data_IF_457476538975
#
_entry.id   IF_457476538975
#
_cell.length_a   1.000
_cell.length_b   1.000
_cell.length_c   1.000
_cell.angle_alpha   90.00
_cell.angle_beta   90.00
_cell.angle_gamma   90.00
#
_symmetry.space_group_name_H-M   'P 1'
#
loop_
_entity.id
_entity.type
_entity.pdbx_description
1 polymer ?
#
# COMPACT_ATOMS: atom_id res chain seq x y z
N UNK A 1 10.52 11.66 13.33
CA UNK A 1 11.19 10.31 12.66
C UNK A 1 10.25 9.19 12.51
N UNK A 2 9.90 9.34 10.92
CA UNK A 2 8.27 8.75 10.88
C UNK A 2 8.94 7.16 10.76
N UNK A 3 8.90 5.80 11.09
CA UNK A 3 9.23 4.27 10.55
C UNK A 3 9.25 4.23 9.40
N UNK A 4 10.17 4.16 8.62
CA UNK A 4 10.13 3.54 7.41
C UNK A 4 9.85 2.14 7.24
N UNK A 5 8.70 0.99 7.17
CA UNK A 5 9.42 -0.10 7.32
C UNK A 5 10.65 -0.70 6.79
N UNK A 6 11.08 -1.72 7.71
CA UNK A 6 12.08 -2.37 7.47
C UNK A 6 12.11 -3.60 6.05
N UNK A 7 13.36 -3.08 5.59
CA UNK A 7 13.90 -4.38 4.92
C UNK A 7 14.20 -5.54 6.07
N UNK A 8 13.48 -6.57 5.97
CA UNK A 8 13.97 -7.39 6.70
C UNK A 8 14.87 -8.28 5.98
N UNK A 9 16.00 -7.52 6.07
CA UNK A 9 17.57 -8.67 5.37
C UNK A 9 18.03 -10.16 5.90
N UNK A 10 17.43 -11.45 5.74
CA UNK A 10 17.86 -12.01 6.50
C UNK A 10 19.68 -12.33 6.63
N UNK A 11 20.15 -12.05 7.51
CA UNK A 11 21.87 -12.12 7.71
C UNK A 11 22.79 -11.35 6.84
N UNK A 12 23.17 -10.43 7.20
CA UNK A 12 24.74 -10.09 7.65
C UNK A 12 25.23 -9.05 8.70
N UNK A 13 25.75 -9.63 9.68
CA UNK A 13 26.54 -8.71 10.11
C UNK A 13 27.56 -8.05 9.82
N UNK A 14 27.25 -6.72 10.01
CA UNK A 14 28.20 -5.68 9.67
C UNK A 14 27.67 -4.01 10.52
N UNK A 15 29.24 -4.73 11.46
CA UNK A 15 29.57 -3.66 12.68
C UNK A 15 28.49 -2.49 13.13
N UNK A 16 28.05 -2.11 14.46
CA UNK A 16 27.45 -1.90 15.68
C UNK A 16 28.39 -0.52 14.98
N UNK A 17 27.06 0.57 14.66
CA UNK A 17 27.50 1.87 15.01
C UNK A 17 27.40 2.28 16.51
N UNK A 18 28.77 2.67 17.13
CA UNK A 18 28.50 3.58 18.84
C UNK A 18 27.79 4.26 19.12
N UNK A 19 26.90 4.45 19.43
CA UNK A 19 26.22 5.11 20.09
C UNK A 19 26.50 5.18 21.91
N UNK A 20 28.04 6.29 22.13
CA UNK A 20 27.84 5.83 23.40
C UNK A 20 27.56 7.42 24.22
N UNK A 21 26.25 6.88 25.36
CA UNK A 21 26.18 7.22 26.19
C UNK A 21 24.86 6.63 27.20
N UNK A 22 24.56 6.62 28.46
CA UNK A 22 23.84 5.76 29.19
C UNK A 22 23.76 4.01 29.27
N UNK A 23 24.41 3.70 29.91
CA UNK A 23 24.14 2.43 30.41
C UNK A 23 23.95 2.65 31.75
N UNK A 24 22.88 2.42 32.24
CA UNK A 24 22.38 1.49 33.64
C UNK A 24 21.21 0.35 33.55
N UNK A 25 21.37 -0.52 33.60
CA UNK A 25 21.03 -1.69 34.60
C UNK A 25 20.21 -2.83 33.49
N UNK A 26 21.03 -3.69 33.59
CA UNK A 26 20.24 -5.24 33.76
C UNK A 26 20.74 -6.45 32.63
N UNK A 27 21.80 -6.86 32.95
CA UNK A 27 22.37 -8.33 32.49
C UNK A 27 22.02 -9.19 32.33
N UNK A 28 21.79 -10.32 31.51
CA UNK A 28 21.29 -11.87 31.53
C UNK A 28 19.99 -12.31 30.17
N UNK A 29 20.42 -12.77 29.84
CA UNK A 29 20.16 -14.00 28.64
C UNK A 29 20.97 -14.39 27.87
N UNK A 30 20.93 -15.68 27.74
CA UNK A 30 22.59 -16.35 27.05
C UNK A 30 21.60 -16.87 25.50
N UNK A 31 23.17 -16.99 25.44
CA UNK A 31 23.35 -17.28 23.75
C UNK A 31 22.34 -18.68 23.53
N UNK A 32 21.61 -18.17 22.43
CA UNK A 32 21.05 -19.31 21.08
C UNK A 32 21.74 -18.99 19.83
N UNK A 33 22.63 -20.32 19.86
CA UNK A 33 23.51 -20.80 18.82
C UNK A 33 21.91 -20.89 17.26
N UNK A 34 21.81 -19.58 16.55
CA UNK A 34 21.02 -20.13 15.26
C UNK A 34 22.03 -20.16 14.11
N UNK A 35 21.49 -21.54 13.37
CA UNK A 35 22.18 -21.56 11.91
C UNK A 35 22.28 -20.85 10.90
N UNK A 36 22.64 -20.73 9.84
CA UNK A 36 23.15 -20.00 8.50
C UNK A 36 21.87 -20.11 7.85
N UNK A 37 20.87 -19.67 8.08
CA UNK A 37 19.88 -19.44 6.83
C UNK A 37 20.29 -18.67 5.85
N UNK A 38 20.65 -18.51 4.61
CA UNK A 38 21.23 -17.67 3.88
C UNK A 38 20.20 -16.75 2.67
N UNK A 39 20.34 -15.45 3.61
CA UNK A 39 18.98 -14.53 3.12
C UNK A 39 18.01 -14.53 1.91
N UNK A 40 16.52 -14.87 2.09
CA UNK A 40 15.81 -13.83 1.01
C UNK A 40 15.67 -13.11 1.54
N UNK A 41 15.11 -11.91 0.94
CA UNK A 41 14.15 -10.73 1.22
C UNK A 41 13.07 -10.75 0.48
N UNK A 42 11.89 -10.45 1.70
CA UNK A 42 10.87 -9.88 1.48
C UNK A 42 10.64 -8.54 0.79
N UNK A 43 10.29 -8.36 -0.42
CA UNK A 43 9.66 -7.08 -1.04
C UNK A 43 8.45 -6.73 -0.40
N UNK A 44 7.69 -5.84 0.23
CA UNK A 44 6.77 -5.11 0.90
C UNK A 44 6.35 -4.12 -0.39
N UNK A 45 7.22 -3.59 -0.61
CA UNK A 45 7.45 -2.47 -2.10
C UNK A 45 7.21 -3.51 -3.99
N UNK A 46 6.01 -2.65 -4.37
CA UNK A 46 5.36 -2.96 -5.45
C UNK A 46 6.98 -3.64 -6.87
N UNK A 47 6.71 -4.25 -7.57
CA UNK A 47 7.68 -5.23 -8.80
C UNK A 47 7.75 -3.95 -9.80
N UNK A 48 6.36 -2.74 -9.80
CA UNK A 48 6.67 -1.66 -10.35
C UNK A 48 7.35 -0.40 -10.06
N UNK A 49 7.29 -0.05 -8.46
CA UNK A 49 8.06 0.99 -7.99
C UNK A 49 9.79 0.62 -8.07
N UNK A 50 9.59 -0.69 -7.61
CA UNK A 50 10.89 -1.42 -7.30
C UNK A 50 12.08 -0.58 -8.59
N UNK A 51 11.27 -1.13 -9.74
CA UNK A 51 11.83 -1.13 -10.95
C UNK A 51 11.70 0.67 -11.55
N UNK A 52 11.23 1.29 -11.03
CA UNK A 52 11.23 2.61 -11.19
C UNK A 52 12.36 3.37 -10.34
N UNK A 53 12.63 2.86 -9.73
CA UNK A 53 14.11 2.45 -9.10
C UNK A 53 15.20 2.21 -9.42
N UNK A 54 14.99 1.51 -9.60
CA UNK A 54 16.18 0.69 -10.85
C UNK A 54 16.76 1.87 -12.12
N UNK A 55 15.50 2.10 -12.85
CA UNK A 55 15.43 2.15 -13.85
C UNK A 55 15.65 4.03 -14.60
N UNK A 56 15.27 4.79 -13.03
CA UNK A 56 15.61 6.18 -13.34
C UNK A 56 16.93 6.74 -12.48
N UNK A 57 17.17 5.89 -11.76
CA UNK A 57 18.41 6.32 -11.22
C UNK A 57 19.68 5.97 -12.28
N UNK A 58 19.13 4.65 -13.48
CA UNK A 58 20.57 5.26 -14.37
C UNK A 58 20.49 5.98 -14.95
N UNK A 59 19.21 6.33 -15.37
CA UNK A 59 19.10 7.77 -17.07
C UNK A 59 19.09 8.86 -16.27
N UNK A 60 18.94 9.36 -15.21
CA UNK A 60 18.84 10.84 -14.46
C UNK A 60 20.39 10.95 -14.12
N UNK A 61 21.38 9.93 -14.31
CA UNK A 61 22.90 10.57 -14.07
C UNK A 61 23.14 11.47 -15.11
N UNK A 62 22.37 12.64 -15.62
CA UNK A 62 22.56 13.88 -16.64
C UNK A 62 21.95 15.02 -16.50
N UNK A 63 21.36 15.38 -15.28
CA UNK A 63 20.92 17.01 -14.82
C UNK A 63 20.33 17.38 -13.74
N UNK A 64 21.19 18.31 -13.63
CA UNK A 64 20.57 19.77 -12.27
C UNK A 64 19.25 19.20 -12.85
N UNK A 65 17.50 18.81 -12.28
CA UNK A 65 16.23 19.35 -12.75
C UNK A 65 15.97 20.61 -12.12
N UNK A 66 15.75 21.21 -13.12
CA UNK A 66 14.87 22.89 -12.48
C UNK A 66 13.79 22.57 -11.47
N UNK A 67 14.19 23.51 -10.61
CA UNK A 67 13.74 23.79 -8.79
C UNK A 67 11.69 23.78 -9.78
N UNK A 68 11.57 23.85 -10.41
CA UNK A 68 10.19 24.27 -11.14
C UNK A 68 9.47 23.12 -11.89
N UNK A 69 10.45 21.67 -11.90
CA UNK A 69 9.65 20.65 -12.27
C UNK A 69 8.25 20.24 -12.21
N UNK A 70 7.88 20.30 -10.58
CA UNK A 70 6.50 20.20 -10.24
C UNK A 70 5.46 20.49 -11.11
N UNK A 71 5.85 22.03 -12.00
CA UNK A 71 4.48 22.97 -12.27
C UNK A 71 4.93 23.24 -13.89
N UNK A 72 6.14 22.95 -14.21
CA UNK A 72 6.82 23.12 -15.69
C UNK A 72 6.21 22.16 -16.68
N UNK A 73 5.35 21.29 -16.17
CA UNK A 73 4.85 20.05 -16.89
C UNK A 73 5.63 18.65 -17.26
N UNK A 74 7.06 18.40 -16.76
CA UNK A 74 8.30 18.13 -16.49
C UNK A 74 7.67 17.01 -15.97
N UNK A 75 6.88 16.53 -15.20
CA UNK A 75 6.32 15.31 -14.50
C UNK A 75 5.41 14.70 -15.43
N UNK A 76 4.62 15.34 -16.45
CA UNK A 76 3.61 15.03 -17.04
C UNK A 76 3.85 13.61 -18.36
N UNK A 77 5.57 13.90 -18.57
CA UNK A 77 6.04 13.09 -19.86
C UNK A 77 6.46 11.62 -19.52
N UNK A 78 5.65 10.88 -20.82
CA UNK A 78 5.38 9.68 -20.55
C UNK A 78 7.00 9.11 -20.69
N UNK A 79 6.77 7.83 -20.21
CA UNK A 79 8.06 6.90 -20.13
C UNK A 79 7.80 5.37 -20.72
N UNK A 80 8.20 5.95 -22.00
CA UNK A 80 7.61 4.77 -22.67
C UNK A 80 8.57 3.90 -22.50
N UNK A 81 10.21 3.67 -21.98
CA UNK A 81 11.25 3.26 -22.46
C UNK A 81 11.85 2.47 -21.44
N UNK A 82 10.88 2.23 -20.36
CA UNK A 82 10.52 1.31 -19.31
C UNK A 82 9.91 0.10 -19.24
N UNK A 83 10.46 -0.98 -20.00
CA UNK A 83 9.69 -2.28 -20.26
C UNK A 83 8.80 -2.92 -18.88
N UNK A 84 7.92 -3.53 -19.26
CA UNK A 84 6.69 -3.72 -18.56
C UNK A 84 6.25 -3.17 -17.37
N UNK A 85 6.25 -1.64 -17.91
CA UNK A 85 5.19 -0.22 -17.85
C UNK A 85 4.81 0.46 -18.42
N UNK A 86 3.46 -0.43 -19.16
CA UNK A 86 3.28 0.73 -20.56
C UNK A 86 2.21 1.68 -19.86
N UNK A 87 2.12 3.08 -20.51
CA UNK A 87 1.56 4.51 -20.02
C UNK A 87 1.93 4.75 -18.50
N UNK A 88 3.18 4.90 -18.28
CA UNK A 88 3.55 5.28 -17.06
C UNK A 88 3.76 6.63 -17.55
N UNK A 89 3.73 8.16 -16.42
CA UNK A 89 4.30 9.06 -16.66
C UNK A 89 5.28 9.32 -15.69
N UNK A 90 6.12 9.94 -15.79
CA UNK A 90 6.93 10.69 -14.59
C UNK A 90 6.98 11.05 -13.45
N UNK A 91 5.72 11.56 -13.28
CA UNK A 91 4.89 11.62 -12.00
C UNK A 91 4.18 10.51 -11.34
N UNK A 92 4.17 9.59 -12.54
CA UNK A 92 3.61 7.82 -11.59
C UNK A 92 4.27 6.97 -11.19
N UNK A 93 5.55 7.51 -11.23
CA UNK A 93 7.12 6.69 -10.76
C UNK A 93 7.08 7.11 -9.34
N UNK A 94 7.80 6.19 -8.19
CA UNK A 94 7.45 6.51 -7.22
C UNK A 94 8.31 7.67 -6.63
N UNK A 95 8.00 8.70 -5.81
CA UNK A 95 8.32 10.11 -5.95
C UNK A 95 9.98 10.72 -5.12
N UNK A 96 10.14 9.37 -4.44
CA UNK A 96 11.15 9.76 -4.13
C UNK A 96 12.55 10.08 -5.12
N UNK A 97 11.82 9.59 -6.59
CA UNK A 97 12.89 9.31 -7.77
C UNK A 97 13.08 11.29 -8.44
N UNK A 98 12.20 12.14 -7.80
CA UNK A 98 11.89 13.34 -7.84
C UNK A 98 12.78 14.13 -7.02
N UNK A 99 13.81 14.43 -7.28
CA UNK A 99 14.55 15.19 -6.71
C UNK A 99 15.62 15.95 -7.20
N UNK A 100 15.80 17.07 -6.83
CA UNK A 100 16.31 18.31 -7.56
C UNK A 100 18.41 17.76 -7.89
N UNK A 101 18.34 17.28 -6.64
CA UNK A 101 19.54 16.81 -6.52
C UNK A 101 19.99 15.49 -6.07
N UNK A 102 21.28 14.82 -6.50
CA UNK A 102 21.86 12.85 -6.43
C UNK A 102 22.17 12.76 -5.20
N UNK A 103 22.42 14.02 -4.27
CA UNK A 103 23.01 13.37 -2.53
C UNK A 103 21.23 13.43 -1.65
N UNK A 104 20.27 13.40 -2.37
CA UNK A 104 19.09 13.09 -1.78
C UNK A 104 18.99 11.91 -1.01
N UNK A 105 18.95 11.63 -0.14
CA UNK A 105 19.10 10.62 1.17
C UNK A 105 17.86 9.40 0.93
N UNK A 106 17.11 9.39 0.16
CA UNK A 106 15.94 8.54 0.07
C UNK A 106 16.12 8.00 -1.46
N UNK A 107 16.82 9.14 -2.15
CA UNK A 107 16.82 8.72 -3.90
C UNK A 107 18.31 7.90 -3.46
N UNK A 108 19.00 7.99 -2.87
CA UNK A 108 20.18 7.17 -2.91
C UNK A 108 20.30 5.79 -2.41
N UNK A 109 19.50 5.90 -1.12
CA UNK A 109 19.03 4.65 -0.35
C UNK A 109 18.05 3.86 -0.88
N UNK A 110 16.93 4.39 -1.59
CA UNK A 110 16.02 2.93 -2.30
C UNK A 110 16.73 2.78 -3.43
N UNK A 111 17.26 3.85 -4.38
CA UNK A 111 18.10 3.46 -5.72
C UNK A 111 19.24 2.00 -5.49
N UNK A 112 19.96 2.46 -4.36
CA UNK A 112 21.17 1.38 -3.71
C UNK A 112 19.96 0.26 -3.70
N UNK A 113 19.10 0.36 -2.74
CA UNK A 113 18.55 -0.58 -1.80
C UNK A 113 17.40 -1.79 -3.18
N UNK A 114 17.13 -0.94 -4.24
CA UNK A 114 16.00 -1.41 -5.71
C UNK A 114 17.02 -2.75 -6.00
N UNK A 115 18.27 -2.12 -6.19
CA UNK A 115 19.71 -2.61 -6.78
C UNK A 115 20.49 -3.48 -6.28
N UNK A 116 20.35 -3.56 -5.07
CA UNK A 116 20.32 -4.97 -3.93
C UNK A 116 19.57 -5.75 -4.05
N UNK A 117 18.63 -5.59 -3.95
CA UNK A 117 17.57 -6.34 -4.05
C UNK A 117 17.35 -7.54 -5.31
N UNK A 118 17.75 -7.20 -6.45
CA UNK A 118 17.61 -7.77 -7.93
C UNK A 118 19.12 -8.37 -8.02
N UNK A 119 19.80 -7.95 -7.05
CA UNK A 119 21.42 -9.27 -6.73
C UNK A 119 21.05 -10.19 -5.72
N UNK A 120 19.68 -10.19 -5.35
CA UNK A 120 19.33 -10.93 -4.19
C UNK A 120 19.86 -12.75 -4.31
N UNK A 121 19.77 -13.89 -3.69
CA UNK A 121 19.20 -14.99 -4.08
C UNK A 121 18.32 -15.55 -4.93
N UNK A 122 17.15 -14.45 -3.96
CA UNK A 122 15.59 -14.67 -3.85
C UNK A 122 14.73 -13.54 -3.58
N UNK A 123 14.12 -13.28 -4.57
CA UNK A 123 13.23 -12.28 -4.18
C UNK A 123 11.55 -12.49 -3.60
N UNK A 124 11.33 -12.60 -2.44
CA UNK A 124 9.67 -13.13 -2.48
C UNK A 124 8.28 -11.38 -2.37
N UNK A 125 7.83 -11.46 -3.23
CA UNK A 125 7.01 -10.60 -3.59
C UNK A 125 5.52 -10.93 -3.03
N UNK A 126 5.18 -9.92 -2.44
CA UNK A 126 3.21 -9.76 -1.88
C UNK A 126 2.55 -9.38 -3.37
N UNK A 127 2.60 -10.39 -4.11
CA UNK A 127 1.70 -10.07 -5.35
C UNK A 127 1.11 -11.65 -5.92
N UNK A 128 0.35 -11.80 -7.16
CA UNK A 128 0.15 -12.55 -7.74
C UNK A 128 0.37 -12.46 -9.59
N UNK A 129 0.95 -13.67 -9.98
CA UNK A 129 1.28 -13.52 -11.30
C UNK A 129 0.08 -12.60 -12.58
N UNK A 130 -1.09 -12.94 -12.44
CA UNK A 130 -2.53 -12.00 -13.39
C UNK A 130 -2.18 -10.63 -13.00
N UNK A 131 -1.42 -10.32 -12.10
CA UNK A 131 -1.88 -8.54 -11.32
C UNK A 131 -0.56 -7.98 -12.29
N UNK A 132 0.61 -8.27 -12.39
CA UNK A 132 1.64 -7.28 -12.20
C UNK A 132 2.62 -8.73 -13.51
N UNK A 133 1.95 -9.02 -14.40
CA UNK A 133 2.79 -10.51 -15.23
C UNK A 133 3.90 -9.64 -16.05
N UNK A 134 3.86 -8.29 -16.65
CA UNK A 134 4.73 -7.61 -17.83
C UNK A 134 5.65 -7.22 -16.82
N UNK A 135 5.72 -6.66 -15.92
CA UNK A 135 6.17 -6.08 -14.95
C UNK A 135 7.61 -7.39 -14.39
N UNK A 136 6.08 -8.56 -13.71
CA UNK A 136 7.24 -9.47 -12.85
C UNK A 136 8.43 -10.13 -14.31
N UNK A 137 7.59 -10.77 -15.71
CA UNK A 137 8.57 -10.95 -16.61
C UNK A 137 9.88 -10.03 -17.00
N UNK A 138 9.68 -9.01 -16.68
CA UNK A 138 10.94 -8.15 -17.13
C UNK A 138 11.74 -8.09 -15.71
N UNK A 139 11.14 -8.19 -15.09
CA UNK A 139 12.49 -8.33 -13.45
C UNK A 139 12.75 -9.44 -13.17
N UNK A 140 12.18 -11.02 -14.08
CA UNK A 140 13.38 -12.28 -13.92
C UNK A 140 14.17 -12.13 -15.22
N UNK A 141 13.87 -11.14 -15.97
CA UNK A 141 15.38 -11.31 -16.83
C UNK A 141 16.24 -10.72 -16.20
N UNK A 142 16.39 -10.19 -15.11
CA UNK A 142 17.58 -9.60 -14.24
C UNK A 142 17.38 -10.46 -12.90
N UNK A 143 16.70 -10.80 -12.52
CA UNK A 143 16.66 -12.10 -11.09
C UNK A 143 15.58 -13.24 -11.54
N UNK A 144 15.91 -14.42 -11.81
CA UNK A 144 14.81 -15.55 -12.22
C UNK A 144 14.02 -16.07 -11.11
N UNK A 145 14.47 -15.84 -9.86
CA UNK A 145 14.48 -16.55 -8.33
C UNK A 145 12.96 -15.43 -8.03
N UNK A 146 12.15 -14.87 -8.69
CA UNK A 146 11.45 -14.10 -7.87
C UNK A 146 9.95 -15.49 -7.95
N UNK A 147 9.90 -14.79 -6.86
CA UNK A 147 8.33 -15.66 -5.86
C UNK A 147 7.14 -15.02 -5.72
N UNK A 148 6.06 -14.99 -5.91
CA UNK A 148 4.91 -14.28 -5.86
C UNK A 148 4.24 -14.96 -5.02
N UNK A 149 3.95 -14.96 -4.03
CA UNK A 149 3.10 -15.32 -2.69
C UNK A 149 1.88 -14.77 -2.24
N UNK A 150 1.37 -13.46 -2.92
CA UNK A 150 0.57 -12.58 -2.58
C UNK A 150 -0.76 -12.95 -3.48
N UNK A 151 -2.24 -12.36 -3.09
CA UNK A 151 -1.83 -12.07 -1.63
C UNK A 151 -1.85 -12.44 -0.52
N UNK A 152 -1.38 -12.16 0.34
CA UNK A 152 -0.86 -13.02 1.61
C UNK A 152 -2.10 -13.17 2.76
N UNK A 153 -2.61 -12.20 2.62
CA UNK A 153 -3.96 -12.60 3.40
C UNK A 153 -5.18 -13.79 2.92
N UNK A 154 -5.08 -13.98 1.82
CA UNK A 154 -5.66 -14.85 0.93
C UNK A 154 -4.82 -15.59 0.93
N UNK A 155 -3.50 -15.95 0.76
CA UNK A 155 -2.77 -17.71 0.67
C UNK A 155 -2.73 -17.99 2.05
N UNK A 156 -2.73 -17.47 3.50
CA UNK A 156 -3.60 -17.25 4.59
C UNK A 156 -3.87 -18.45 5.02
N UNK A 157 -5.36 -18.67 4.50
CA UNK A 157 -6.46 -19.21 4.55
C UNK A 157 -6.38 -20.45 4.54
N UNK A 158 -4.78 -20.92 4.04
CA UNK A 158 -4.43 -22.59 3.56
C UNK A 158 -3.42 -22.84 5.03
N UNK A 159 -3.30 -22.37 6.06
CA UNK A 159 -2.66 -22.67 6.95
C UNK A 159 -3.66 -22.72 8.37
N UNK A 160 -3.17 -23.08 9.31
CA UNK A 160 -3.74 -23.39 10.49
C UNK A 160 -3.58 -22.59 10.91
N UNK A 161 -4.54 -21.66 11.35
CA UNK A 161 -4.67 -20.97 12.46
C UNK A 161 -4.21 -21.69 14.04
N UNK A 162 -2.70 -21.00 14.17
CA UNK A 162 -2.25 -21.70 15.30
C UNK A 162 -2.79 -21.05 16.62
N UNK A 163 -3.11 -22.43 17.42
CA UNK A 163 -4.13 -22.04 18.93
C UNK A 163 -3.14 -20.90 19.57
N UNK A 164 -1.94 -20.74 19.54
CA UNK A 164 -1.07 -19.98 20.65
C UNK A 164 -0.17 -19.16 19.49
N UNK A 165 -0.49 -19.00 18.28
CA UNK A 165 1.02 -18.35 17.73
C UNK A 165 0.81 -17.52 16.37
N UNK A 166 0.47 -16.06 16.58
CA UNK A 166 0.47 -15.00 15.80
C UNK A 166 -1.43 -15.42 15.40
N UNK A 167 -2.47 -14.75 16.21
CA UNK A 167 -3.54 -14.32 15.74
C UNK A 167 -2.87 -12.75 15.10
N UNK A 168 -3.61 -13.17 13.56
CA UNK A 168 -3.68 -12.14 12.96
C UNK A 168 -4.34 -10.89 13.98
N UNK A 169 -3.09 -10.84 14.79
CA UNK A 169 -3.31 -9.18 15.36
C UNK A 169 -2.73 -8.65 14.41
N UNK A 170 -3.54 -7.48 13.61
CA UNK A 170 -3.61 -6.96 12.53
C UNK A 170 -2.06 -5.93 13.03
N UNK A 171 -1.00 -5.70 12.05
CA UNK A 171 0.24 -4.86 11.94
C UNK A 171 0.39 -4.08 12.97
N UNK A 172 -0.34 -3.86 13.73
CA UNK A 172 -1.00 -2.47 14.32
C UNK A 172 -0.77 -2.74 15.86
N UNK A 173 -0.33 -1.70 16.20
CA UNK A 173 0.25 -1.76 18.18
C UNK A 173 -1.28 -0.78 18.84
N UNK A 174 -2.77 -0.88 18.16
CA UNK A 174 -3.17 -0.20 18.31
C UNK A 174 -5.00 -1.12 19.15
N UNK A 175 -5.61 -0.27 19.63
CA UNK A 175 -6.75 -1.02 20.42
C UNK A 175 -7.73 -1.23 19.25
N UNK A 176 -8.16 -2.22 18.59
CA UNK A 176 -9.32 -2.48 17.70
C UNK A 176 -10.65 -2.11 18.17
N UNK A 177 -11.26 -1.10 17.66
CA UNK A 177 -12.92 -0.55 18.30
C UNK A 177 -13.93 -1.65 16.71
N UNK A 178 -13.94 -2.60 17.90
CA UNK A 178 -15.38 -3.68 17.35
C UNK A 178 -16.24 -3.27 16.99
N UNK A 179 -16.46 -2.33 17.38
CA UNK A 179 -18.07 -1.26 17.38
C UNK A 179 -17.78 -0.67 15.94
N UNK A 180 -17.25 -0.52 15.52
CA UNK A 180 -17.74 -0.23 14.29
C UNK A 180 -18.00 -1.33 12.93
N UNK A 181 -17.75 -2.41 13.28
CA UNK A 181 -18.65 -3.43 11.98
C UNK A 181 -20.20 -3.79 12.52
N UNK A 182 -20.49 -3.52 14.35
CA UNK A 182 -21.69 -3.63 14.25
C UNK A 182 -22.45 -1.93 14.02
N UNK A 183 -21.69 -0.96 13.91
CA UNK A 183 -22.00 0.27 13.08
C UNK A 183 -22.40 -0.28 11.41
N UNK A 184 -21.20 -1.29 10.45
CA UNK A 184 -21.68 -1.80 9.53
C UNK A 184 -22.78 -2.49 9.41
N UNK A 185 -23.28 -3.07 10.11
CA UNK A 185 -23.94 -3.98 10.09
C UNK A 185 -25.81 -3.47 9.89
N UNK A 186 -25.68 -2.17 10.08
CA UNK A 186 -26.65 -1.33 10.31
C UNK A 186 -27.06 -1.19 8.43
N UNK A 187 -26.06 -1.30 7.82
CA UNK A 187 -25.70 -0.58 6.58
C UNK A 187 -26.32 -1.45 5.40
N UNK A 188 -27.25 -1.45 3.97
CA UNK A 188 -27.09 -1.82 3.15
C UNK A 188 -26.03 -2.51 2.39
N UNK A 189 -25.98 -3.71 2.21
CA UNK A 189 -24.56 -4.01 1.17
C UNK A 189 -24.48 -2.91 0.02
N UNK A 190 -23.07 -2.69 0.02
CA UNK A 190 -22.22 -1.43 -0.91
C UNK A 190 -22.98 -0.28 -0.89
N UNK A 191 -23.36 0.17 0.42
CA UNK A 191 -23.80 1.37 0.88
C UNK A 191 -23.08 2.07 1.73
N UNK A 192 -21.61 1.84 1.94
CA UNK A 192 -20.61 2.92 2.92
C UNK A 192 -19.46 2.92 2.07
N UNK A 193 -19.30 4.34 2.73
CA UNK A 193 -17.76 4.72 2.15
C UNK A 193 -17.11 4.23 3.22
N UNK A 194 -15.64 3.43 2.86
CA UNK A 194 -14.67 3.46 3.19
C UNK A 194 -13.69 3.97 3.65
N UNK A 195 -12.97 4.59 4.60
CA UNK A 195 -12.07 6.04 4.77
C UNK A 195 -10.43 5.87 5.55
N UNK A 196 -9.85 5.43 4.79
CA UNK A 196 -8.14 5.52 5.50
C UNK A 196 -7.18 5.77 4.67
N UNK A 197 -6.28 6.46 5.33
CA UNK A 197 -5.14 6.93 4.32
C UNK A 197 -3.65 6.46 5.39
N UNK A 198 -3.96 5.31 5.71
CA UNK A 198 -2.79 4.24 6.36
C UNK A 198 -1.93 5.35 7.40
N UNK A 199 -1.38 5.05 7.89
CA UNK A 199 -0.07 5.14 8.96
C UNK A 199 0.71 5.74 8.92
N UNK A 200 1.22 6.78 8.06
CA UNK A 200 2.36 7.82 7.90
C UNK A 200 1.93 9.05 7.15
N UNK A 201 1.24 9.33 6.64
CA UNK A 201 0.39 10.34 5.31
C UNK A 201 -0.20 11.38 6.46
N UNK A 202 0.70 12.31 6.22
CA UNK A 202 0.17 13.63 6.92
C UNK A 202 -1.03 14.36 6.15
N UNK A 203 -1.93 14.48 6.69
CA UNK A 203 -2.95 15.50 5.93
C UNK A 203 -2.98 17.15 6.48
N UNK A 204 -2.98 18.43 5.68
CA UNK A 204 -3.25 19.50 6.22
C UNK A 204 -4.79 19.49 6.82
N UNK A 205 -4.36 20.53 7.64
CA UNK A 205 -6.22 21.12 8.13
C UNK A 205 -6.78 21.30 6.61
N UNK A 206 -6.14 22.07 6.12
CA UNK A 206 -7.13 22.73 4.62
C UNK A 206 -8.31 20.93 3.76
N UNK A 207 -7.37 20.11 3.69
CA UNK A 207 -7.51 18.85 3.12
C UNK A 207 -8.36 18.03 3.93
N UNK A 208 -8.18 18.35 5.25
CA UNK A 208 -9.02 17.76 5.91
C UNK A 208 -10.33 17.96 6.17
N UNK A 209 -10.23 19.14 6.61
CA UNK A 209 -12.00 19.74 6.07
C UNK A 209 -12.65 19.52 4.60
N UNK A 210 -11.50 19.81 3.32
CA UNK A 210 -12.44 19.54 1.89
C UNK A 210 -13.03 17.84 2.38
N UNK A 211 -12.22 16.73 2.51
CA UNK A 211 -12.49 15.44 3.00
C UNK A 211 -13.88 15.13 3.58
N UNK A 212 -14.05 15.88 5.25
CA UNK A 212 -14.73 16.12 6.02
C UNK A 212 -15.80 16.70 5.13
N UNK A 213 -16.07 17.74 4.82
CA UNK A 213 -17.28 18.59 4.23
C UNK A 213 -17.77 17.69 2.83
N UNK A 214 -16.78 17.17 1.97
CA UNK A 214 -16.98 16.19 1.07
C UNK A 214 -17.72 14.88 1.46
N UNK A 215 -17.46 14.14 2.19
CA UNK A 215 -17.78 12.94 2.71
C UNK A 215 -19.65 13.38 2.99
N UNK A 216 -19.38 14.61 4.37
CA UNK A 216 -20.78 14.57 4.95
C UNK A 216 -21.79 15.31 3.94
N UNK A 217 -21.15 16.26 2.37
CA UNK A 217 -22.52 16.95 1.78
C UNK A 217 -22.81 15.84 0.27
N UNK A 218 -21.85 14.56 0.02
CA UNK A 218 -22.44 13.32 -0.61
C UNK A 218 -23.60 12.55 -0.09
N UNK A 219 -23.99 12.85 1.41
CA UNK A 219 -25.56 12.19 2.29
C UNK A 219 -25.20 10.80 2.20
N UNK A 220 -23.88 10.10 1.76
CA UNK A 220 -23.85 8.15 2.07
C UNK A 220 -23.15 7.84 3.39
N UNK A 221 -23.44 6.82 3.90
CA UNK A 221 -23.05 6.49 5.01
C UNK A 221 -21.40 6.40 4.67
N UNK A 222 -20.52 6.91 5.89
CA UNK A 222 -19.21 6.47 5.85
C UNK A 222 -18.53 6.25 7.42
N UNK A 223 -17.62 4.91 7.17
CA UNK A 223 -16.55 4.60 8.21
C UNK A 223 -15.14 5.33 7.93
N UNK A 224 -14.84 6.55 8.65
CA UNK A 224 -13.13 6.78 8.65
C UNK A 224 -12.58 6.97 10.11
N UNK A 225 -11.55 6.18 8.99
CA UNK A 225 -10.54 6.10 10.52
C UNK A 225 -9.68 7.51 10.67
N UNK A 226 -9.75 8.69 11.16
CA UNK A 226 -8.59 9.49 11.67
C UNK A 226 -7.63 9.19 12.77
N UNK A 227 -6.51 9.62 12.39
CA UNK A 227 -5.72 9.69 13.25
C UNK A 227 -4.81 10.79 14.18
N UNK A 228 -5.18 11.69 15.36
CA UNK A 228 -4.85 12.25 15.84
C UNK A 228 -3.67 12.90 15.77
N UNK A 229 -2.54 12.25 15.55
CA UNK A 229 -1.27 12.00 15.46
C UNK A 229 -0.72 12.23 14.00
N UNK A 230 -1.88 12.10 12.59
CA UNK A 230 -0.93 12.15 11.54
C UNK A 230 -1.74 13.12 10.91
N UNK A 231 -2.24 14.92 11.78
CA UNK A 231 -2.83 16.37 11.24
C UNK A 231 -1.13 17.03 11.83
N UNK A 232 -0.65 17.86 10.64
CA UNK A 232 0.49 18.74 10.88
C UNK A 232 0.08 20.05 11.95
N UNK A 233 0.63 20.42 12.69
CA UNK A 233 0.02 21.59 13.40
C UNK A 233 -1.18 21.22 14.42
N UNK A 234 -1.31 22.12 15.03
CA UNK A 234 -2.26 22.12 16.71
C UNK A 234 -3.44 20.86 16.12
N UNK A 235 -3.87 20.13 17.04
CA UNK A 235 -5.03 19.60 16.81
C UNK A 235 -6.16 20.51 16.60
N UNK A 236 -5.98 20.10 15.03
CA UNK A 236 -7.04 20.58 14.03
C UNK A 236 -8.37 19.17 14.13
N UNK A 237 -9.08 19.69 14.93
CA UNK A 237 -10.46 19.12 15.41
C UNK A 237 -11.49 19.56 14.38
N UNK A 238 -12.30 18.92 13.89
CA UNK A 238 -13.45 18.93 13.45
C UNK A 238 -14.71 19.32 13.67
N UNK A 239 -14.79 20.78 13.16
CA UNK A 239 -16.40 21.74 14.04
C UNK A 239 -16.95 20.75 14.50
N UNK A 240 -17.80 21.36 15.63
CA UNK A 240 -19.47 20.75 15.97
C UNK A 240 -20.37 20.31 15.10
N UNK A 241 -20.37 21.48 14.03
CA UNK A 241 -21.59 21.13 13.06
C UNK A 241 -21.02 20.18 12.16
N UNK A 242 -19.83 19.94 11.77
CA UNK A 242 -19.60 18.67 10.89
C UNK A 242 -20.06 17.48 11.89
N UNK A 243 -19.92 17.37 12.79
CA UNK A 243 -19.83 15.82 13.69
C UNK A 243 -21.72 16.15 13.85
N UNK A 244 -22.75 17.32 13.97
CA UNK A 244 -24.29 17.14 13.80
C UNK A 244 -24.83 17.05 12.71
N UNK A 245 -24.09 17.48 11.51
CA UNK A 245 -23.88 17.30 10.08
C UNK A 245 -24.30 15.42 9.71
N UNK A 246 -23.32 14.41 10.75
CA UNK A 246 -23.11 13.66 10.04
C UNK A 246 -23.29 12.11 11.28
N UNK A 247 -24.09 13.08 12.16
CA UNK A 247 -24.38 12.24 13.36
C UNK A 247 -25.74 10.59 13.20
N UNK A 248 -26.15 10.93 11.96
CA UNK A 248 -26.46 9.71 11.40
C UNK A 248 -26.12 8.58 10.33
N UNK A 249 -25.25 8.88 9.63
CA UNK A 249 -24.16 8.14 8.70
C UNK A 249 -22.79 8.31 8.86
N UNK A 250 -22.26 8.74 9.41
CA UNK A 250 -20.41 8.80 9.93
C UNK A 250 -20.23 8.56 11.35
N UNK A 251 -19.63 7.43 10.83
CA UNK A 251 -18.54 6.90 11.72
C UNK A 251 -17.02 6.78 11.84
N UNK A 252 -16.62 7.63 12.88
CA UNK A 252 -15.27 8.00 13.02
C UNK A 252 -14.51 7.11 14.42
N UNK A 253 -13.72 6.96 13.61
CA UNK A 253 -12.68 5.93 15.18
C UNK A 253 -11.17 6.11 14.93
N UNK A 254 -10.38 5.88 15.82
CA UNK A 254 -9.06 6.10 15.69
C UNK A 254 -8.39 4.99 14.94
N UNK A 255 -8.77 3.63 14.87
CA UNK A 255 -8.24 2.28 14.49
C UNK A 255 -9.32 0.87 14.12
N UNK A 256 -9.40 0.31 13.24
CA UNK A 256 -10.28 -0.87 12.88
C UNK A 256 -9.17 -2.19 12.60
N UNK A 257 -10.03 -3.28 12.10
CA UNK A 257 -9.24 -4.44 11.29
C UNK A 257 -9.93 -4.10 10.22
N UNK A 258 -8.91 -3.47 9.24
CA UNK A 258 -9.25 -3.20 8.21
C UNK A 258 -9.69 -3.90 7.43
N UNK A 259 -9.19 -5.71 7.16
CA UNK A 259 -9.33 -6.88 6.62
C UNK A 259 -10.76 -6.84 6.81
N UNK A 260 -11.26 -6.87 7.86
CA UNK A 260 -12.87 -7.05 8.07
C UNK A 260 -13.88 -6.29 7.77
N UNK A 261 -13.60 -4.99 7.84
CA UNK A 261 -13.69 -3.76 7.35
C UNK A 261 -14.35 -3.86 5.69
N UNK A 262 -13.30 -3.51 5.06
CA UNK A 262 -13.01 -4.13 3.31
C UNK A 262 -13.93 -5.13 2.96
N UNK A 263 -13.96 -6.69 3.88
CA UNK A 263 -14.90 -7.77 3.89
C UNK A 263 -16.09 -7.77 4.08
N UNK A 264 -16.55 -6.85 4.57
CA UNK A 264 -17.80 -5.98 5.25
C UNK A 264 -18.60 -5.91 3.89
N UNK A 265 -19.98 -6.73 3.82
CA UNK A 265 -20.39 -6.34 2.56
C UNK A 265 -21.43 -5.05 2.32
N UNK A 266 -21.65 -4.25 3.41
CA UNK A 266 -21.61 -3.12 3.03
C UNK A 266 -21.19 -1.77 2.84
N UNK A 267 -19.63 -2.08 2.79
CA UNK A 267 -18.51 -1.57 2.29
C UNK A 267 -18.98 -1.49 0.71
N UNK A 268 -19.06 -0.28 0.09
CA UNK A 268 -19.12 -0.09 -1.68
C UNK A 268 -17.79 0.49 -2.23
N UNK A 269 -17.44 1.05 -1.31
CA UNK A 269 -15.98 1.83 -1.92
C UNK A 269 -14.90 2.56 -0.75
N UNK A 270 -13.61 2.50 -0.75
CA UNK A 270 -12.67 2.62 0.01
C UNK A 270 -11.63 4.00 -0.97
N UNK A 271 -11.82 4.78 0.09
CA UNK A 271 -10.85 5.99 -0.09
C UNK A 271 -9.84 5.73 0.54
N UNK A 272 -8.60 5.48 -0.58
CA UNK A 272 -7.50 5.63 0.38
C UNK A 272 -6.25 6.25 0.00
N UNK A 273 -5.07 6.40 0.29
CA UNK A 273 -3.82 6.67 -0.20
C UNK A 273 -2.91 5.62 -1.06
N UNK A 274 -3.34 4.56 -1.57
CA UNK A 274 -3.12 3.53 -2.27
C UNK A 274 -1.95 3.41 -2.19
N UNK A 275 -1.69 2.72 -0.72
CA UNK A 275 -0.13 1.56 -0.26
C UNK A 275 -0.38 0.54 -0.14
N UNK A 276 0.57 -0.24 -0.76
CA UNK A 276 0.26 -1.32 -1.31
C UNK A 276 -0.27 -2.38 -0.75
N UNK A 277 -0.38 -3.10 0.22
CA UNK A 277 -1.11 -3.68 1.56
C UNK A 277 -3.08 -3.10 1.23
N UNK A 278 -3.01 -2.32 1.44
CA UNK A 278 -4.39 -1.99 1.38
C UNK A 278 -4.81 -2.03 -0.12
N UNK A 279 -4.63 -1.95 -0.94
CA UNK A 279 -4.42 -2.08 -2.19
C UNK A 279 -4.51 -3.62 -2.61
N UNK A 280 -3.83 -4.49 -1.94
CA UNK A 280 -4.08 -5.75 -1.86
C UNK A 280 -5.35 -6.18 -1.26
N UNK A 281 -5.75 -5.69 0.25
CA UNK A 281 -7.13 -6.14 0.89
C UNK A 281 -7.78 -5.57 0.35
N UNK A 282 -8.14 -4.71 -0.73
CA UNK A 282 -9.46 -4.38 -1.07
C UNK A 282 -9.57 -4.80 -2.61
N UNK A 283 -8.33 -5.55 -3.41
CA UNK A 283 -8.22 -5.94 -4.34
C UNK A 283 -9.39 -8.05 -3.80
N UNK A 284 -8.37 -8.02 -2.59
CA UNK A 284 -9.27 -9.68 -2.09
C UNK A 284 -10.19 -9.25 -1.96
N UNK A 285 -10.91 -8.25 -1.48
CA UNK A 285 -12.13 -7.82 -0.67
C UNK A 285 -13.16 -7.53 -2.48
N UNK A 286 -12.54 -7.19 -3.26
CA UNK A 286 -13.35 -6.63 -4.67
C UNK A 286 -13.97 -5.41 -4.24
N UNK A 287 -13.83 -4.80 -3.39
CA UNK A 287 -13.99 -2.86 -3.15
C UNK A 287 -13.08 -2.33 -4.22
N UNK A 288 -14.13 -1.48 -5.37
CA UNK A 288 -13.15 0.07 -6.00
C UNK A 288 -13.04 1.02 -5.10
N UNK A 289 -11.86 1.35 -5.54
CA UNK A 289 -11.35 2.50 -4.43
C UNK A 289 -11.36 3.78 -5.07
N UNK A 290 -11.12 4.77 -4.49
CA UNK A 290 -11.15 6.05 -4.56
C UNK A 290 -9.52 6.65 -4.50
N UNK A 291 -8.78 6.87 -4.92
CA UNK A 291 -7.64 7.11 -4.96
C UNK A 291 -6.51 8.17 -4.83
N UNK A 292 -5.97 8.57 -3.85
CA UNK A 292 -5.47 9.90 -3.39
C UNK A 292 -3.96 9.82 -2.79
N UNK A 293 -3.20 9.76 -3.82
CA UNK A 293 -1.97 9.06 -3.23
C UNK A 293 -0.98 10.67 -2.92
N UNK A 294 -0.12 10.61 -2.24
CA UNK A 294 0.50 11.37 -1.37
C UNK A 294 2.15 11.03 -1.88
N UNK A 295 2.81 9.92 -1.69
CA UNK A 295 4.30 9.79 -1.87
C UNK A 295 4.77 8.29 -1.92
N UNK A 296 6.10 8.38 -2.05
CA UNK A 296 6.58 7.03 -2.35
C UNK A 296 5.68 6.19 -3.52
N UNK A 297 5.55 4.92 -3.45
CA UNK A 297 5.11 3.70 -4.44
C UNK A 297 3.63 4.08 -4.98
N UNK A 298 2.69 5.52 -4.25
CA UNK A 298 1.31 5.50 -4.14
C UNK A 298 1.05 6.07 -5.99
N UNK A 299 1.29 6.84 -5.85
CA UNK A 299 1.21 7.52 -7.26
C UNK A 299 1.58 6.15 -8.49
N UNK A 300 2.31 5.23 -8.15
CA UNK A 300 2.63 4.22 -9.19
C UNK A 300 1.12 3.36 -9.59
N UNK A 301 1.01 3.06 -7.70
CA UNK A 301 -0.44 2.06 -7.26
C UNK A 301 -1.44 2.59 -7.86
N UNK A 302 -1.40 4.30 -7.90
CA UNK A 302 -3.34 4.68 -8.47
C UNK A 302 -3.04 5.22 -9.59
N UNK A 303 -1.86 4.77 -10.33
CA UNK A 303 -1.94 4.86 -11.78
C UNK A 303 -2.31 3.94 -12.25
N UNK A 304 -1.97 2.76 -11.40
CA UNK A 304 -2.46 1.26 -12.08
C UNK A 304 -4.04 0.98 -11.74
N UNK A 305 -4.33 1.07 -10.71
CA UNK A 305 -5.48 1.11 -10.30
C UNK A 305 -6.85 1.68 -11.26
N UNK A 306 -6.38 2.83 -11.47
CA UNK A 306 -7.06 3.89 -12.34
C UNK A 306 -6.99 3.32 -13.69
N UNK A 307 -5.94 3.53 -13.99
CA UNK A 307 -5.73 2.67 -15.61
C UNK A 307 -5.60 1.23 -16.31
N UNK A 308 -4.80 0.94 -15.63
CA UNK A 308 -4.55 -0.87 -15.53
C UNK A 308 -5.68 -2.10 -15.87
N UNK A 309 -5.66 -1.25 -14.17
CA UNK A 309 -6.21 -2.54 -13.71
C UNK A 309 -8.09 -2.20 -13.70
N UNK A 310 -8.30 -0.93 -14.01
CA UNK A 310 -9.81 0.05 -14.09
C UNK A 310 -10.42 -0.38 -12.77
N UNK A 311 -9.96 -0.33 -11.31
CA UNK A 311 -11.00 -0.85 -10.22
C UNK A 311 -10.88 0.86 -9.41
N UNK A 312 -10.20 1.81 -10.19
CA UNK A 312 -10.31 2.83 -9.03
C UNK A 312 -10.68 4.03 -9.87
N UNK A 313 -10.52 5.40 -9.24
CA UNK A 313 -11.22 6.60 -9.62
C UNK A 313 -10.10 7.59 -8.81
N UNK A 314 -8.75 8.38 -9.03
CA UNK A 314 -8.13 9.44 -8.70
C UNK A 314 -8.72 11.12 -8.79
N UNK A 315 -8.37 10.84 -7.46
CA UNK A 315 -8.29 12.96 -6.85
C UNK A 315 -7.54 13.39 -7.12
N UNK A 316 -7.89 14.83 -7.78
CA UNK A 316 -6.98 15.92 -7.47
C UNK A 316 -6.13 15.64 -6.20
N UNK A 317 -4.90 16.12 -6.57
CA UNK A 317 -4.07 16.60 -5.30
C UNK A 317 -4.58 17.54 -4.76
N UNK A 318 -4.63 18.82 -5.48
CA UNK A 318 -5.57 20.16 -4.64
C UNK A 318 -6.70 19.80 -4.25
N UNK A 319 -7.53 19.13 -3.48
CA UNK A 319 -9.00 18.68 -3.24
C UNK A 319 -9.48 19.38 -2.91
N UNK A 320 -11.13 19.73 -3.45
CA UNK A 320 -11.91 20.12 -2.82
C UNK A 320 -13.03 19.37 -2.23
N UNK A 321 -14.03 19.75 -1.78
CA UNK A 321 -15.06 19.14 -1.33
C UNK A 321 -16.32 18.78 -2.53
N UNK A 322 -16.45 19.61 -3.39
CA UNK A 322 -17.10 19.18 -4.26
C UNK A 322 -16.93 18.47 -5.21
N UNK A 323 -15.52 18.27 -5.50
CA UNK A 323 -14.83 17.15 -6.23
C UNK A 323 -15.31 15.71 -5.34
N UNK A 324 -15.00 15.69 -4.19
CA UNK A 324 -15.02 14.54 -3.37
C UNK A 324 -16.54 14.04 -3.79
N UNK A 325 -17.61 15.14 -3.29
CA UNK A 325 -19.09 15.05 -3.40
C UNK A 325 -19.54 13.70 -4.52
N UNK A 326 -18.95 14.80 -5.52
CA UNK A 326 -19.17 13.87 -6.95
C UNK A 326 -18.73 12.65 -7.27
N UNK A 327 -17.39 12.87 -7.14
CA UNK A 327 -16.49 11.46 -6.55
C UNK A 327 -17.32 10.12 -5.96
N UNK A 328 -16.94 10.23 -4.80
CA UNK A 328 -17.80 9.38 -4.02
C UNK A 328 -19.61 9.24 -4.29
N UNK A 329 -20.46 9.98 -4.82
CA UNK A 329 -21.56 9.71 -5.52
C UNK A 329 -21.47 8.75 -6.55
N UNK A 330 -20.39 9.12 -7.85
CA UNK A 330 -20.43 8.40 -8.75
C UNK A 330 -19.60 6.83 -8.61
N UNK A 331 -19.05 7.05 -7.62
CA UNK A 331 -18.39 5.64 -7.10
C UNK A 331 -19.27 4.63 -6.70
N UNK A 332 -20.56 5.21 -5.66
CA UNK A 332 -21.02 4.48 -5.52
C UNK A 332 -22.87 4.36 -5.82
N UNK A 333 -23.01 5.06 -6.73
CA UNK A 333 -24.62 5.49 -7.33
C UNK A 333 -24.02 5.38 -9.11
N UNK A 334 -23.18 5.87 -9.87
CA UNK A 334 -23.14 6.16 -11.19
C UNK A 334 -22.88 4.98 -11.51
N UNK A 335 -22.82 4.88 -13.19
CA UNK A 335 -22.58 3.92 -14.06
C UNK A 335 -21.33 3.57 -13.85
N UNK A 336 -20.31 4.42 -13.78
CA UNK A 336 -18.95 4.37 -14.12
C UNK A 336 -18.17 3.38 -12.71
N UNK A 337 -19.00 4.28 -11.63
CA UNK A 337 -19.14 2.96 -10.07
C UNK A 337 -19.35 1.76 -10.33
N UNK A 338 -20.73 1.60 -11.31
CA UNK A 338 -21.02 -0.02 -11.22
C UNK A 338 -19.85 -1.25 -11.86
N UNK A 339 -19.37 -0.17 -13.08
CA UNK A 339 -18.35 -0.95 -14.05
C UNK A 339 -16.77 -1.09 -13.36
N UNK A 340 -16.84 -0.44 -12.50
CA UNK A 340 -15.40 -0.61 -11.60
C UNK A 340 -15.70 -1.19 -10.62
N UNK A 341 -16.83 -1.28 -9.92
CA UNK A 341 -17.02 -2.66 -9.27
C UNK A 341 -17.09 -3.94 -9.41
N UNK A 342 -17.45 -3.88 -10.77
CA UNK A 342 -17.73 -5.50 -11.63
C UNK A 342 -16.46 -5.92 -12.05
N UNK A 343 -15.67 -4.88 -12.22
CA UNK A 343 -13.92 -5.34 -12.81
C UNK A 343 -13.30 -5.18 -11.16
N UNK A 344 -13.73 -4.84 -10.26
CA UNK A 344 -12.82 -5.31 -8.79
C UNK A 344 -13.16 -7.00 -8.39
N UNK A 345 -14.79 -7.35 -8.55
CA UNK A 345 -15.12 -8.80 -8.90
C UNK A 345 -14.11 -9.57 -9.61
N UNK A 346 -13.74 -9.29 -10.59
CA UNK A 346 -12.92 -10.14 -11.37
C UNK A 346 -11.61 -10.29 -11.00
N UNK A 347 -10.72 -9.28 -10.49
CA UNK A 347 -9.48 -8.80 -10.02
C UNK A 347 -9.60 -9.66 -8.51
N UNK A 348 -10.93 -9.88 -7.74
CA UNK A 348 -10.82 -10.78 -6.36
C UNK A 348 -10.79 -12.16 -6.91
N UNK A 349 -11.77 -12.63 -7.77
CA UNK A 349 -11.57 -13.94 -8.14
C UNK A 349 -9.93 -14.19 -8.76
N UNK A 350 -9.48 -13.80 -9.79
CA UNK A 350 -7.89 -13.95 -10.02
C UNK A 350 -7.13 -13.86 -8.99
N UNK A 351 -7.23 -13.21 -7.62
CA UNK A 351 -6.45 -13.29 -6.38
C UNK A 351 -7.32 -14.42 -5.66
N UNK A 352 -7.60 -14.36 -5.41
CA UNK A 352 -8.81 -15.95 -5.06
C UNK A 352 -8.03 -17.39 -5.76
N UNK A 353 -8.04 -17.16 -7.07
CA UNK A 353 -7.36 -19.01 -7.76
C UNK A 353 -6.13 -18.32 -8.18
N UNK A 354 -5.15 -17.13 -7.31
CA UNK A 354 -4.16 -17.71 -8.02
C UNK A 354 -3.30 -17.78 -6.37
N UNK A 355 -4.29 -17.97 -5.37
CA UNK A 355 -3.83 -18.31 -3.85
C UNK A 355 -4.55 -19.35 -3.55
N UNK A 356 -5.21 -19.85 -4.31
CA UNK A 356 -6.16 -21.43 -4.05
C UNK A 356 -5.35 -22.65 -4.16
N UNK A 357 -5.49 -23.83 -4.15
CA UNK A 357 -4.67 -24.64 -3.90
C UNK A 357 -4.28 -25.35 -5.62
N UNK A 358 -2.78 -25.36 -6.22
CA UNK A 358 -2.82 -25.70 -7.77
C UNK A 358 -2.29 -24.14 -8.29
N UNK A 359 -2.83 -22.52 -7.60
CA UNK A 359 -2.98 -21.54 -7.63
C UNK A 359 -1.24 -20.95 -8.25
N UNK A 360 -0.89 -19.99 -9.11
CA UNK A 360 0.11 -19.61 -9.22
C UNK A 360 1.09 -19.26 -8.07
N UNK A 361 0.56 -18.21 -6.55
CA UNK A 361 1.02 -17.72 -5.91
C UNK A 361 1.01 -18.70 -4.87
N UNK A 362 0.13 -19.89 -4.59
CA UNK A 362 0.28 -21.08 -3.63
C UNK A 362 1.52 -22.06 -4.03
N UNK A 363 1.46 -22.30 -5.69
CA UNK A 363 2.66 -23.25 -6.09
C UNK A 363 4.20 -22.52 -6.17
N UNK A 364 3.88 -21.14 -5.99
CA UNK A 364 5.02 -20.48 -5.55
C UNK A 364 6.06 -20.39 -4.28
N UNK A 365 4.67 -19.80 -3.26
CA UNK A 365 5.19 -20.10 -1.86
C UNK A 365 5.69 -21.66 -1.60
N UNK A 366 4.93 -22.93 -1.98
CA UNK A 366 5.33 -24.37 -1.96
C UNK A 366 6.97 -24.53 -2.48
N UNK A 367 7.38 -24.26 -3.69
CA UNK A 367 8.46 -23.84 -4.49
C UNK A 367 9.67 -23.38 -3.54
N UNK A 368 9.70 -21.77 -3.15
CA UNK A 368 9.91 -21.13 -1.99
C UNK A 368 10.21 -21.91 -1.08
N UNK A 369 9.14 -22.45 -0.81
CA UNK A 369 9.79 -23.33 0.97
C UNK A 369 10.87 -24.49 0.46
N UNK A 370 10.62 -24.93 -0.71
CA UNK A 370 11.15 -26.41 -1.21
C UNK A 370 12.83 -25.95 -1.02
N UNK A 371 12.90 -24.80 -1.93
CA UNK A 371 14.38 -24.08 -2.54
C UNK A 371 15.11 -23.65 -1.31
N UNK A 372 14.18 -22.98 -0.34
CA UNK A 372 15.09 -22.17 0.91
C UNK A 372 15.61 -23.58 1.74
N UNK A 373 14.37 -24.40 2.48
CA UNK A 373 14.87 -25.21 3.26
C UNK A 373 14.99 -26.91 2.95
N UNK A 374 15.23 -27.10 1.83
CA UNK A 374 15.66 -28.56 1.49
C UNK A 374 16.84 -28.08 1.08
N UNK A 375 17.66 -27.03 0.90
CA UNK A 375 19.05 -26.88 0.39
C UNK A 375 19.78 -26.57 1.18
N UNK A 376 19.63 -26.32 2.44
CA UNK A 376 20.13 -26.23 3.47
C UNK A 376 20.35 -27.56 4.39
N UNK A 377 20.34 -28.90 4.34
CA UNK A 377 21.06 -30.32 4.53
C UNK A 377 21.99 -30.48 3.78
#
# INVERSE_FOLDING_TARGET
MPLLFLFSRLSRKRRPWRWEEERQGAEGVGEVETDRVKGGLVLQNVVIGERGYCLVGEKVEGGDRDENFEIDGTLDKSLDWISGMKNIRLKDIPSFIRVTTLDDIMFDFLGSEARNCLRSSSIIINTFQDLDGEALDSLRATNPNIYTIGPLDLLGRHFPKKEKGFMSVGSSLWKNDSNCLTWLDKWEPNSVVYVNYGSITVMTSHHLKEFAWGLANSKLPFLWITRPDVVKGESVALPQDFFDEIKDRGYITSWCIQDQVLSHPSVGVFLTHCGWNSTLESISSGVPMICWPFFAEQQTNARYLCRNWGIGMEINHDVKREEITKLVTEMMKGEKGMEIRQKSLEWKNKAIRATDVGGSSYNNFHKLIKDIFHKAI
#
